data_IF_196427931112
#
_entry.id   IF_196427931112
#
_cell.length_a   1.000
_cell.length_b   1.000
_cell.length_c   1.000
_cell.angle_alpha   90.00
_cell.angle_beta   90.00
_cell.angle_gamma   90.00
#
_symmetry.space_group_name_H-M   'P 1'
#
loop_
_entity.id
_entity.type
_entity.pdbx_description
1 polymer ?
#
# COMPACT_ATOMS: atom_id res chain seq x y z
N UNK A 1 -23.30 12.94 24.55
CA UNK A 1 -23.80 13.48 23.24
C UNK A 1 -24.78 13.33 22.57
N UNK A 2 -25.67 13.39 23.08
CA UNK A 2 -27.22 12.56 22.58
C UNK A 2 -28.03 14.18 21.83
N UNK A 3 -28.23 12.82 20.57
CA UNK A 3 -29.00 13.17 19.52
C UNK A 3 -29.41 12.28 18.47
N UNK A 4 -30.17 11.33 18.73
CA UNK A 4 -30.75 10.36 17.97
C UNK A 4 -32.15 9.91 17.98
N UNK A 5 -32.83 10.78 18.59
CA UNK A 5 -34.06 10.08 19.52
C UNK A 5 -35.06 10.70 18.56
N UNK A 6 -35.26 12.01 17.66
CA UNK A 6 -36.20 12.67 17.53
C UNK A 6 -36.54 12.41 15.85
N UNK A 7 -36.44 11.63 15.51
CA UNK A 7 -36.47 11.00 13.91
C UNK A 7 -37.72 10.11 14.02
N UNK A 8 -38.38 9.78 15.27
CA UNK A 8 -39.45 8.57 14.98
C UNK A 8 -40.70 8.64 15.33
N UNK A 9 -40.86 10.51 15.35
CA UNK A 9 -42.49 10.70 15.81
C UNK A 9 -43.30 11.74 14.54
N UNK A 10 -42.96 11.31 13.60
CA UNK A 10 -44.11 12.16 12.42
C UNK A 10 -44.43 10.83 11.56
N UNK A 11 -45.62 10.33 11.12
CA UNK A 11 -46.99 9.60 9.84
C UNK A 11 -47.09 8.49 10.91
N UNK A 12 -47.54 7.95 11.82
CA UNK A 12 -48.44 7.14 11.79
C UNK A 12 -49.98 7.55 11.23
N UNK A 13 -49.83 7.43 10.42
CA UNK A 13 -51.03 6.81 9.85
C UNK A 13 -51.02 6.36 7.92
N UNK A 14 -51.20 4.99 7.48
CA UNK A 14 -51.73 4.38 6.53
C UNK A 14 -52.48 3.09 6.71
N UNK A 15 -53.05 2.67 7.82
CA UNK A 15 -53.37 1.42 7.66
C UNK A 15 -54.91 1.56 6.14
N UNK A 16 -54.84 0.58 5.44
CA UNK A 16 -55.71 -0.16 4.97
C UNK A 16 -55.78 -1.29 4.11
N UNK A 17 -55.87 -2.51 4.39
CA UNK A 17 -56.44 -3.35 2.99
C UNK A 17 -57.86 -2.51 2.86
N UNK A 18 -58.56 -3.22 2.06
CA UNK A 18 -58.79 -4.71 1.45
C UNK A 18 -59.88 -4.25 0.56
N UNK A 19 -60.16 -5.55 -0.10
CA UNK A 19 -61.71 -6.05 -0.54
C UNK A 19 -62.67 -5.03 -1.28
N UNK A 20 -62.97 -5.99 -2.42
CA UNK A 20 -63.94 -5.70 -3.31
C UNK A 20 -64.99 -6.42 -2.46
N UNK A 21 -66.48 -5.47 -2.97
CA UNK A 21 -68.25 -5.93 -2.51
C UNK A 21 -68.81 -4.65 -2.50
N UNK A 22 -69.28 -4.82 -4.03
CA UNK A 22 -70.86 -4.39 -4.00
C UNK A 22 -71.67 -3.67 -2.82
N UNK A 23 -72.24 -2.35 -3.70
CA UNK A 23 -73.35 -2.19 -3.51
C UNK A 23 -74.27 -1.27 -2.13
N UNK A 24 -74.43 0.17 -1.93
CA UNK A 24 -75.59 0.68 -2.37
C UNK A 24 -75.89 1.97 -1.89
N UNK A 25 -76.44 3.16 -2.85
CA UNK A 25 -77.55 4.14 -2.27
C UNK A 25 -76.93 5.34 -2.09
N UNK A 26 -76.88 6.26 -2.79
CA UNK A 26 -77.99 7.42 -2.43
C UNK A 26 -77.15 8.39 -1.12
N UNK A 27 -75.84 9.51 -1.42
CA UNK A 27 -76.09 10.78 -1.25
C UNK A 27 -75.52 11.97 -2.34
N UNK A 28 -75.71 12.79 -2.59
CA UNK A 28 -74.33 13.34 -3.50
C UNK A 28 -73.83 14.60 -2.24
N UNK A 29 -72.68 14.10 -2.22
CA UNK A 29 -71.95 15.44 -1.05
C UNK A 29 -70.87 16.01 -2.43
N UNK A 30 -70.52 17.13 -2.12
CA UNK A 30 -69.81 17.92 -3.07
C UNK A 30 -68.70 17.03 -3.37
N UNK A 31 -67.30 17.30 -4.06
CA UNK A 31 -67.05 16.80 -5.03
C UNK A 31 -65.87 17.87 -4.00
N UNK A 32 -65.24 17.92 -3.08
CA UNK A 32 -63.85 18.81 -2.61
C UNK A 32 -62.99 17.88 -3.62
N UNK A 33 -62.29 18.84 -4.77
CA UNK A 33 -61.50 18.31 -5.27
C UNK A 33 -59.94 18.42 -4.40
N UNK A 34 -59.96 16.90 -3.86
CA UNK A 34 -58.69 16.66 -3.42
C UNK A 34 -57.49 16.85 -4.58
N UNK A 35 -56.73 18.23 -5.31
CA UNK A 35 -55.26 18.31 -5.45
C UNK A 35 -54.70 17.09 -4.86
N UNK A 36 -54.54 15.80 -5.60
CA UNK A 36 -53.07 15.58 -5.30
C UNK A 36 -52.17 16.18 -6.23
N UNK A 37 -51.64 16.83 -5.91
CA UNK A 37 -49.81 16.90 -6.01
C UNK A 37 -49.34 16.00 -5.81
N UNK A 38 -49.25 14.93 -7.51
CA UNK A 38 -48.40 14.09 -7.88
C UNK A 38 -46.96 15.26 -7.76
N UNK A 39 -46.32 15.01 -6.75
CA UNK A 39 -45.19 15.71 -6.38
C UNK A 39 -44.19 15.01 -7.48
N UNK A 40 -43.71 15.77 -8.47
CA UNK A 40 -43.19 14.82 -9.58
C UNK A 40 -41.75 14.22 -9.10
N UNK A 41 -41.54 12.92 -9.06
CA UNK A 41 -40.42 12.99 -8.16
C UNK A 41 -39.08 13.07 -8.78
N UNK A 42 -39.04 14.57 -9.06
CA UNK A 42 -37.36 14.66 -9.64
C UNK A 42 -36.08 14.12 -8.92
N UNK A 43 -35.30 13.30 -10.09
CA UNK A 43 -34.12 12.50 -9.24
C UNK A 43 -33.65 13.84 -8.23
N UNK A 44 -33.83 14.39 -8.26
CA UNK A 44 -32.50 15.53 -6.82
C UNK A 44 -33.25 15.14 -5.85
N UNK A 45 -34.93 15.33 -5.64
CA UNK A 45 -35.55 14.42 -4.42
C UNK A 45 -35.29 13.46 -4.02
N UNK A 46 -35.03 12.41 -4.59
CA UNK A 46 -34.47 11.30 -4.14
C UNK A 46 -33.37 11.32 -3.68
N UNK A 47 -31.98 12.12 -4.45
CA UNK A 47 -30.82 12.38 -3.42
C UNK A 47 -30.80 12.87 -2.86
N UNK A 48 -31.42 14.07 -2.28
CA UNK A 48 -31.51 14.94 -1.07
C UNK A 48 -32.16 14.34 0.10
N UNK A 49 -32.89 12.91 -0.04
CA UNK A 49 -33.65 12.31 0.95
C UNK A 49 -32.68 10.74 1.14
N UNK A 50 -32.20 10.16 0.35
CA UNK A 50 -31.69 8.62 0.44
C UNK A 50 -30.06 9.09 0.54
N UNK A 51 -29.46 9.94 -0.34
CA UNK A 51 -27.87 9.59 -0.61
C UNK A 51 -27.37 11.02 0.47
N UNK A 52 -27.91 12.14 0.26
CA UNK A 52 -26.81 13.60 0.53
C UNK A 52 -26.86 13.29 2.19
N UNK A 53 -28.08 12.66 3.29
CA UNK A 53 -27.78 12.82 4.36
C UNK A 53 -27.10 11.85 4.88
N UNK A 54 -26.50 11.15 3.82
CA UNK A 54 -25.60 10.14 4.43
C UNK A 54 -24.13 10.51 3.80
N UNK A 55 -24.11 11.31 2.50
CA UNK A 55 -22.77 11.68 1.82
C UNK A 55 -22.02 12.85 2.06
N UNK A 56 -23.25 13.97 2.93
CA UNK A 56 -22.39 15.08 3.56
C UNK A 56 -21.64 15.35 4.05
N UNK A 57 -22.13 14.26 5.43
CA UNK A 57 -21.61 14.22 6.67
C UNK A 57 -19.97 13.17 6.38
N UNK A 58 -20.17 12.39 5.50
CA UNK A 58 -18.87 11.76 5.68
C UNK A 58 -18.04 12.61 4.83
N UNK A 59 -18.81 13.63 3.71
CA UNK A 59 -17.61 14.37 3.04
C UNK A 59 -16.93 15.17 3.55
N UNK A 60 -17.50 16.11 4.96
CA UNK A 60 -17.48 16.96 6.01
C UNK A 60 -15.84 16.11 7.08
N UNK A 61 -16.52 15.07 7.36
CA UNK A 61 -15.12 14.41 8.15
C UNK A 61 -13.82 14.26 7.55
N UNK A 62 -14.11 13.41 6.05
CA UNK A 62 -12.91 13.09 5.25
C UNK A 62 -12.12 14.58 4.67
N UNK A 63 -13.15 15.83 5.31
CA UNK A 63 -12.15 17.15 4.48
C UNK A 63 -11.38 17.45 6.15
N UNK A 64 -12.40 17.19 7.31
CA UNK A 64 -11.31 17.39 8.70
C UNK A 64 -10.37 16.84 8.71
N UNK A 65 -10.29 15.19 8.28
CA UNK A 65 -9.32 14.41 8.03
C UNK A 65 -7.95 14.95 7.36
N UNK A 66 -8.48 14.95 6.07
CA UNK A 66 -7.78 15.36 5.24
C UNK A 66 -7.09 16.97 5.46
N UNK A 67 -7.96 17.84 6.66
CA UNK A 67 -6.44 18.85 7.17
C UNK A 67 -6.06 18.30 8.60
N UNK A 68 -6.47 17.38 9.26
CA UNK A 68 -5.66 17.19 10.07
C UNK A 68 -4.76 16.69 9.49
N UNK A 69 -4.30 15.82 8.40
CA UNK A 69 -3.50 15.32 7.85
C UNK A 69 -2.76 16.44 6.92
N UNK A 70 -2.85 17.15 6.87
CA UNK A 70 -2.24 18.92 6.01
C UNK A 70 -2.10 18.30 4.56
N UNK A 71 -3.54 17.08 4.17
CA UNK A 71 -3.07 16.86 2.99
C UNK A 71 -3.73 18.28 1.81
N UNK A 72 -4.36 18.78 2.60
CA UNK A 72 -5.07 20.33 1.65
C UNK A 72 -3.98 20.79 0.97
N UNK A 73 -2.57 20.59 1.85
CA UNK A 73 -1.92 21.67 1.41
C UNK A 73 -0.62 21.17 0.35
N UNK A 74 -0.58 19.75 0.64
CA UNK A 74 0.61 18.51 -0.26
C UNK A 74 -0.17 17.56 -1.21
N UNK A 75 0.17 17.96 -2.19
CA UNK A 75 -0.11 17.60 -3.36
C UNK A 75 -0.14 15.88 -3.54
N UNK A 76 1.01 15.55 -2.49
CA UNK A 76 1.93 14.35 -2.92
C UNK A 76 1.75 13.49 -1.67
N UNK A 77 0.90 12.82 -0.74
CA UNK A 77 0.55 12.10 -0.28
C UNK A 77 -0.09 10.35 -0.31
N UNK A 78 -0.13 9.62 0.77
CA UNK A 78 -0.55 8.77 0.80
C UNK A 78 -2.36 8.71 1.41
N UNK A 79 -3.34 9.79 1.49
CA UNK A 79 -4.19 10.02 1.93
C UNK A 79 -5.31 9.85 0.44
N UNK A 80 -6.25 8.83 0.36
CA UNK A 80 -7.52 8.99 -0.87
C UNK A 80 -8.44 9.00 0.20
N UNK A 81 -9.05 10.28 -0.73
CA UNK A 81 -10.40 10.84 -0.04
C UNK A 81 -11.47 9.75 -0.02
N UNK A 82 -11.55 9.38 -1.17
CA UNK A 82 -12.36 8.14 -2.06
C UNK A 82 -12.64 6.99 -0.65
N UNK A 83 -10.89 6.27 -0.46
CA UNK A 83 -11.41 5.31 0.49
C UNK A 83 -11.88 5.43 1.95
N UNK A 84 -11.18 6.55 2.31
CA UNK A 84 -12.04 7.40 3.67
C UNK A 84 -13.19 7.51 3.61
N UNK A 85 -14.08 8.15 2.64
CA UNK A 85 -15.47 7.94 2.20
C UNK A 85 -15.95 6.81 2.03
N UNK A 86 -15.55 6.06 1.68
CA UNK A 86 -15.94 4.45 1.54
C UNK A 86 -15.69 3.98 3.37
N UNK A 87 -14.85 4.01 3.77
CA UNK A 87 -14.93 3.81 5.39
C UNK A 87 -15.76 3.71 6.36
N UNK A 88 -15.81 5.46 6.16
CA UNK A 88 -16.82 6.25 6.84
C UNK A 88 -18.38 5.44 6.44
N UNK A 89 -18.91 5.22 5.17
CA UNK A 89 -19.90 4.97 4.86
C UNK A 89 -20.08 3.45 5.11
N UNK A 90 -19.35 3.09 4.95
CA UNK A 90 -19.28 0.78 5.32
C UNK A 90 -19.83 0.77 7.20
N UNK A 91 -18.69 1.57 7.86
CA UNK A 91 -18.70 1.66 9.24
C UNK A 91 -20.22 1.96 9.75
N UNK A 92 -20.73 2.99 8.91
CA UNK A 92 -22.04 3.65 9.06
C UNK A 92 -23.26 3.08 9.26
N UNK A 93 -22.82 2.53 8.15
CA UNK A 93 -24.10 1.40 7.44
C UNK A 93 -24.74 0.53 8.66
N UNK A 94 -26.28 1.21 8.78
CA UNK A 94 -27.30 0.37 10.10
C UNK A 94 -27.50 -1.23 9.39
N UNK A 95 -27.37 -1.64 8.14
CA UNK A 95 -27.33 -3.05 7.82
C UNK A 95 -26.72 -3.59 8.22
N UNK A 96 -25.15 -2.98 8.22
CA UNK A 96 -24.35 -3.89 8.40
C UNK A 96 -23.88 -4.58 9.55
N UNK A 97 -23.46 -6.38 9.44
CA UNK A 97 -23.21 -7.55 10.34
C UNK A 97 -22.13 -6.49 11.41
N UNK A 98 -23.31 -7.42 12.70
CA UNK A 98 -22.51 -7.02 13.45
C UNK A 98 -21.53 -7.60 13.98
N UNK A 99 -21.32 -8.97 13.32
CA UNK A 99 -19.79 -9.83 13.32
C UNK A 99 -18.88 -8.31 12.63
N UNK A 100 -18.88 -7.74 12.01
CA UNK A 100 -17.53 -6.62 11.79
C UNK A 100 -17.80 -5.72 12.82
N UNK A 101 -17.44 -6.09 14.25
CA UNK A 101 -17.49 -4.78 15.34
C UNK A 101 -16.42 -5.28 15.96
N UNK A 102 -15.09 -4.29 16.23
CA UNK A 102 -15.52 -2.89 15.68
C UNK A 102 -15.73 -2.74 14.52
N UNK A 103 -15.49 -0.95 14.16
CA UNK A 103 -15.13 -0.86 12.89
C UNK A 103 -13.55 -1.36 11.92
N UNK A 104 -14.19 -1.10 10.95
CA UNK A 104 -12.92 -2.37 9.62
C UNK A 104 -12.24 -0.82 9.16
N UNK A 105 -10.89 -0.67 8.76
CA UNK A 105 -10.48 -0.26 7.82
C UNK A 105 -10.72 -0.55 6.31
N UNK A 106 -10.92 0.42 5.76
CA UNK A 106 -11.31 0.54 4.13
C UNK A 106 -10.39 -1.10 3.76
N UNK A 107 -9.41 -1.04 3.62
CA UNK A 107 -8.77 -2.43 3.38
C UNK A 107 -9.05 -3.90 3.82
N UNK A 108 -9.68 -3.33 4.89
CA UNK A 108 -10.15 -4.51 5.63
C UNK A 108 -11.96 -5.04 5.15
N UNK A 109 -12.22 -4.31 4.75
CA UNK A 109 -13.91 -4.59 4.11
C UNK A 109 -13.60 -5.33 3.26
N UNK A 110 -14.42 -6.78 3.25
CA UNK A 110 -14.48 -7.64 2.69
C UNK A 110 -14.81 -7.68 0.67
N UNK A 111 -15.55 -6.86 0.74
CA UNK A 111 -15.59 -6.88 -1.05
C UNK A 111 -14.65 -5.86 -1.06
N UNK A 112 -14.09 -4.60 -0.72
CA UNK A 112 -12.59 -4.28 -1.21
C UNK A 112 -11.98 -5.01 -1.03
N UNK A 113 -11.45 -6.01 -0.37
CA UNK A 113 -10.38 -7.02 0.31
C UNK A 113 -10.37 -7.98 -1.05
N UNK A 114 -11.50 -8.39 -1.62
CA UNK A 114 -11.83 -9.26 -2.55
C UNK A 114 -11.56 -8.68 -3.91
N UNK A 115 -11.98 -7.62 -4.30
CA UNK A 115 -11.76 -6.73 -5.12
C UNK A 115 -10.25 -6.19 -5.44
N UNK A 116 -9.48 -5.97 -4.30
CA UNK A 116 -7.89 -5.69 -4.67
C UNK A 116 -7.21 -6.94 -4.83
N UNK A 117 -7.61 -7.95 -4.50
CA UNK A 117 -6.97 -9.12 -4.73
C UNK A 117 -6.79 -9.67 -6.36
N UNK A 118 -8.05 -8.70 -7.17
CA UNK A 118 -8.23 -9.29 -8.70
C UNK A 118 -7.59 -8.57 -8.93
N UNK A 119 -7.63 -7.37 -8.32
CA UNK A 119 -7.54 -5.57 -8.98
C UNK A 119 -6.49 -4.79 -7.96
N UNK A 120 -5.34 -5.02 -8.05
CA UNK A 120 -4.46 -4.78 -7.57
C UNK A 120 -4.10 -3.15 -7.69
N UNK A 121 -3.94 -2.28 -6.61
CA UNK A 121 -4.28 -1.00 -6.73
C UNK A 121 -2.51 -0.10 -6.97
N UNK A 122 -2.08 0.28 -8.08
CA UNK A 122 -0.90 1.03 -8.28
C UNK A 122 -0.02 1.05 -7.16
N UNK A 123 1.00 0.76 -7.15
CA UNK A 123 1.98 1.37 -6.12
C UNK A 123 2.45 2.93 -5.48
N UNK A 124 2.31 2.86 -4.29
CA UNK A 124 2.39 4.75 -4.27
C UNK A 124 4.02 4.52 -4.08
N UNK A 125 4.43 5.88 -4.53
CA UNK A 125 5.65 6.41 -4.32
C UNK A 125 5.71 6.15 -2.51
N UNK A 126 7.12 5.44 -2.49
CA UNK A 126 8.15 5.35 -1.05
C UNK A 126 7.54 7.23 -0.10
N UNK A 127 8.01 7.91 -1.08
CA UNK A 127 7.95 9.77 -0.62
C UNK A 127 6.61 9.87 -0.07
N UNK A 128 5.64 8.94 -0.64
CA UNK A 128 4.22 9.57 -0.57
C UNK A 128 3.60 8.79 0.87
N UNK A 129 4.44 7.65 1.33
CA UNK A 129 4.03 7.17 2.36
C UNK A 129 5.01 7.21 3.48
N UNK A 130 5.50 7.56 3.21
CA UNK A 130 6.84 8.21 4.76
C UNK A 130 6.29 9.05 5.32
N UNK A 131 6.04 8.96 6.97
CA UNK A 131 6.46 9.90 7.86
C UNK A 131 7.51 10.66 7.60
N UNK A 132 7.97 12.31 7.77
CA UNK A 132 8.85 13.01 7.88
C UNK A 132 10.07 12.12 9.19
N UNK A 133 9.92 11.37 9.76
CA UNK A 133 10.43 10.68 10.99
C UNK A 133 10.79 9.76 10.38
N UNK A 134 9.93 9.01 9.76
CA UNK A 134 10.58 7.36 8.55
C UNK A 134 11.89 8.02 7.82
N UNK A 135 11.20 9.08 6.87
CA UNK A 135 11.62 9.14 5.77
C UNK A 135 13.00 9.55 6.11
N UNK A 136 13.24 10.61 7.06
CA UNK A 136 14.29 11.52 8.09
C UNK A 136 15.65 9.73 8.06
N UNK A 137 15.03 8.86 8.94
CA UNK A 137 15.60 7.60 8.99
C UNK A 137 16.15 7.30 8.02
N UNK A 138 15.26 7.38 7.07
CA UNK A 138 15.90 6.06 5.52
C UNK A 138 17.00 6.76 4.82
N UNK A 139 16.74 8.46 5.10
CA UNK A 139 18.16 9.11 4.26
C UNK A 139 19.14 8.96 5.25
N UNK A 140 19.08 9.00 6.38
CA UNK A 140 19.97 9.05 7.35
C UNK A 140 21.03 7.59 7.20
N UNK A 141 20.25 6.69 7.06
CA UNK A 141 20.74 5.05 7.46
C UNK A 141 21.30 5.19 5.88
N UNK A 142 20.84 5.88 5.03
CA UNK A 142 21.73 5.75 3.50
C UNK A 142 23.18 6.32 3.15
N UNK A 143 22.32 7.59 3.65
CA UNK A 143 24.14 8.25 3.79
C UNK A 143 25.20 8.07 4.41
N UNK A 144 24.60 7.39 5.80
CA UNK A 144 26.15 6.88 6.34
C UNK A 144 26.48 5.77 5.69
N UNK A 145 26.03 4.76 4.91
CA UNK A 145 26.15 3.20 4.33
C UNK A 145 27.05 3.96 3.00
N UNK A 146 26.72 5.41 2.38
CA UNK A 146 27.14 5.97 1.20
C UNK A 146 28.53 6.65 1.71
N UNK A 147 28.43 7.18 2.88
CA UNK A 147 29.81 8.06 3.48
C UNK A 147 30.71 7.06 3.68
N UNK A 148 30.37 5.87 4.64
CA UNK A 148 31.39 4.10 4.48
C UNK A 148 31.87 3.52 3.50
N UNK A 149 31.08 4.16 2.33
CA UNK A 149 31.44 3.38 0.69
C UNK A 149 32.14 4.49 0.15
N UNK A 150 32.07 5.96 -0.01
CA UNK A 150 33.34 6.90 -0.29
C UNK A 150 34.31 6.78 0.44
N UNK A 151 34.85 5.84 1.36
CA UNK A 151 36.17 5.61 1.68
C UNK A 151 37.24 4.92 1.02
N UNK A 152 38.22 5.69 0.55
CA UNK A 152 39.13 4.80 -0.50
C UNK A 152 39.97 3.44 -0.56
N UNK A 153 39.58 3.18 1.10
CA UNK A 153 39.92 1.88 1.69
C UNK A 153 38.95 0.84 1.07
N UNK A 154 37.72 1.38 1.42
CA UNK A 154 36.52 0.59 0.85
C UNK A 154 36.55 0.19 -0.61
N UNK A 155 36.97 1.51 -1.07
CA UNK A 155 36.18 1.43 -2.35
C UNK A 155 37.34 0.16 -2.83
N UNK A 156 39.01 0.72 -2.87
CA UNK A 156 39.92 -0.71 -3.35
C UNK A 156 39.25 -2.02 -3.35
N UNK A 157 39.50 -2.30 -1.53
CA UNK A 157 38.30 -3.33 -1.27
C UNK A 157 37.01 -3.79 -1.90
N UNK A 158 36.62 -3.14 -2.76
CA UNK A 158 35.43 -3.68 -3.19
C UNK A 158 36.05 -3.70 -4.70
N UNK A 159 36.87 -2.87 -5.18
CA UNK A 159 37.31 -3.14 -6.93
C UNK A 159 38.31 -4.22 -6.96
N UNK A 160 38.68 -4.75 -5.67
CA UNK A 160 39.43 -5.98 -5.46
C UNK A 160 38.37 -7.28 -5.66
N UNK A 161 37.63 -7.29 -5.01
CA UNK A 161 36.58 -8.40 -5.35
C UNK A 161 35.56 -8.24 -6.13
N UNK A 162 35.62 -7.13 -7.25
CA UNK A 162 34.98 -7.44 -7.91
C UNK A 162 35.83 -7.76 -9.09
N UNK A 163 37.64 -7.60 -9.47
CA UNK A 163 38.09 -7.91 -10.34
C UNK A 163 38.59 -9.68 -9.56
N UNK A 164 38.39 -10.39 -8.63
CA UNK A 164 38.34 -11.82 -8.60
C UNK A 164 37.47 -11.96 -9.61
N UNK A 165 36.18 -11.44 -9.02
CA UNK A 165 34.55 -11.99 -9.61
C UNK A 165 34.90 -12.50 -10.83
N UNK A 166 35.18 -11.48 -11.24
CA UNK A 166 35.79 -10.83 -13.12
C UNK A 166 36.44 -11.82 -13.63
N UNK A 167 37.72 -12.15 -13.03
CA UNK A 167 38.85 -13.03 -13.03
C UNK A 167 38.46 -14.54 -13.09
N UNK A 168 37.24 -15.07 -11.70
CA UNK A 168 37.10 -16.18 -11.94
C UNK A 168 35.69 -16.59 -12.66
N UNK A 169 35.20 -15.62 -13.34
CA UNK A 169 34.18 -15.71 -14.16
C UNK A 169 35.03 -15.95 -15.30
N UNK A 170 36.13 -15.23 -16.18
CA UNK A 170 36.93 -15.27 -17.18
C UNK A 170 38.02 -17.03 -16.87
N UNK A 171 38.38 -16.68 -15.72
CA UNK A 171 38.64 -18.61 -15.52
C UNK A 171 37.69 -19.78 -16.02
N UNK A 172 36.63 -19.67 -15.99
CA UNK A 172 35.57 -20.74 -15.87
C UNK A 172 35.45 -20.77 -17.50
N UNK A 173 34.81 -19.29 -18.43
CA UNK A 173 35.43 -18.88 -19.49
C UNK A 173 36.40 -19.59 -20.42
N UNK A 174 37.80 -19.36 -20.07
CA UNK A 174 38.77 -19.76 -20.48
C UNK A 174 38.72 -21.96 -20.35
N UNK A 175 38.13 -21.97 -19.17
CA UNK A 175 38.47 -23.43 -18.92
C UNK A 175 36.93 -24.38 -19.97
N UNK A 176 36.03 -23.18 -20.52
CA UNK A 176 35.45 -23.54 -21.39
C UNK A 176 35.76 -23.67 -22.81
N UNK A 177 36.57 -22.70 -23.01
CA UNK A 177 37.52 -22.31 -24.26
C UNK A 177 38.55 -23.37 -24.35
N UNK A 178 39.19 -23.71 -23.03
CA UNK A 178 40.33 -24.58 -23.56
C UNK A 178 39.60 -25.93 -23.46
N UNK A 179 38.23 -26.28 -22.74
CA UNK A 179 37.79 -27.57 -23.24
C UNK A 179 37.76 -28.34 -24.87
N UNK A 180 37.18 -26.60 -25.17
CA UNK A 180 36.75 -26.89 -26.62
C UNK A 180 37.85 -26.83 -27.32
N UNK A 181 39.17 -25.95 -26.78
CA UNK A 181 40.33 -26.07 -27.68
C UNK A 181 41.28 -27.01 -27.23
N UNK A 182 40.96 -27.69 -26.00
CA UNK A 182 41.42 -29.08 -26.23
C UNK A 182 41.50 -30.39 -26.56
N UNK A 183 40.28 -30.48 -27.36
CA UNK A 183 39.87 -31.26 -28.59
C UNK A 183 40.03 -30.83 -29.59
N UNK A 184 40.63 -29.48 -29.53
CA UNK A 184 41.06 -29.38 -31.40
C UNK A 184 42.61 -29.37 -31.13
N UNK A 185 43.35 -29.31 -30.10
CA UNK A 185 44.71 -28.94 -30.21
C UNK A 185 45.71 -29.88 -29.13
N UNK A 186 46.22 -31.55 -29.82
CA UNK A 186 47.13 -31.75 -29.01
C UNK A 186 48.48 -31.27 -29.84
N UNK A 187 49.28 -29.77 -30.10
CA UNK A 187 50.61 -29.84 -29.89
C UNK A 187 50.38 -28.67 -29.18
N UNK A 188 51.87 -28.45 -28.45
CA UNK A 188 52.92 -28.14 -28.13
C UNK A 188 53.05 -26.84 -27.02
N UNK A 189 53.51 -26.65 -25.76
CA UNK A 189 54.68 -25.83 -25.54
C UNK A 189 54.03 -24.50 -24.38
N UNK A 190 55.30 -24.81 -23.47
CA UNK A 190 55.31 -24.21 -22.48
C UNK A 190 54.87 -22.33 -22.35
N UNK A 191 54.56 -21.93 -21.22
CA UNK A 191 54.95 -20.69 -20.60
C UNK A 191 54.84 -20.57 -19.10
N UNK A 192 56.03 -19.93 -18.52
CA UNK A 192 55.67 -19.15 -16.68
C UNK A 192 55.33 -17.97 -16.48
N UNK A 193 54.25 -17.90 -15.98
CA UNK A 193 53.91 -16.38 -15.63
C UNK A 193 54.16 -16.50 -13.63
N UNK A 194 55.24 -14.89 -13.77
CA UNK A 194 55.81 -14.55 -12.50
C UNK A 194 54.36 -13.74 -12.02
N UNK A 195 53.86 -14.37 -10.86
CA UNK A 195 53.25 -13.68 -10.04
C UNK A 195 53.96 -12.65 -9.11
N UNK A 196 54.11 -11.34 -9.60
CA UNK A 196 55.02 -10.31 -8.07
C UNK A 196 54.43 -10.28 -6.76
N UNK A 197 54.99 -10.46 -5.89
CA UNK A 197 55.73 -10.26 -4.87
C UNK A 197 54.25 -9.20 -4.01
N UNK A 198 54.06 -8.27 -4.79
CA UNK A 198 53.36 -7.10 -4.00
C UNK A 198 51.73 -7.34 -4.46
N UNK A 199 51.87 -8.32 -5.16
CA UNK A 199 49.80 -8.89 -5.24
C UNK A 199 49.44 -9.79 -4.16
N UNK A 200 50.63 -10.66 -3.78
CA UNK A 200 50.51 -11.86 -2.72
C UNK A 200 50.22 -10.65 -1.21
N UNK A 201 51.32 -9.70 -0.96
CA UNK A 201 51.12 -8.93 0.28
C UNK A 201 49.88 -8.05 0.67
N UNK A 202 49.42 -7.85 -1.19
CA UNK A 202 48.01 -6.64 -0.99
C UNK A 202 46.95 -8.48 -0.89
N UNK A 203 46.75 -9.19 -1.53
CA UNK A 203 45.95 -10.37 -0.97
C UNK A 203 46.44 -11.07 0.88
N UNK A 204 47.40 -10.82 1.20
CA UNK A 204 47.43 -11.53 2.66
C UNK A 204 46.46 -10.65 3.49
N UNK A 205 46.57 -8.70 3.50
CA UNK A 205 46.05 -8.05 3.97
C UNK A 205 44.49 -7.53 4.14
N UNK A 206 43.69 -8.06 3.16
CA UNK A 206 42.27 -8.29 2.13
C UNK A 206 42.10 -9.56 2.73
N UNK A 207 42.58 -10.94 2.88
CA UNK A 207 42.20 -12.01 3.71
C UNK A 207 42.51 -11.96 5.18
N UNK A 208 43.21 -11.28 6.11
CA UNK A 208 43.46 -11.05 7.25
C UNK A 208 41.83 -9.98 7.53
N UNK A 209 41.30 -9.34 6.80
CA UNK A 209 40.36 -8.49 6.80
C UNK A 209 38.90 -9.18 6.79
N UNK A 210 39.04 -10.24 5.81
CA UNK A 210 37.60 -10.83 5.86
C UNK A 210 37.83 -12.01 6.76
N UNK A 211 38.74 -12.83 7.45
CA UNK A 211 38.43 -13.56 8.63
C UNK A 211 37.90 -12.68 9.59
N UNK A 212 38.48 -11.63 10.00
CA UNK A 212 38.06 -10.86 10.97
C UNK A 212 36.35 -10.65 10.87
N UNK A 213 36.04 -10.27 9.79
CA UNK A 213 34.72 -9.62 9.77
C UNK A 213 33.78 -10.75 9.86
N UNK A 214 34.22 -12.22 9.43
CA UNK A 214 33.34 -13.51 9.41
C UNK A 214 32.98 -14.04 10.99
N UNK A 215 34.34 -13.76 11.49
CA UNK A 215 34.32 -14.02 12.90
C UNK A 215 33.76 -13.39 13.70
N UNK A 216 33.90 -11.74 13.62
CA UNK A 216 32.67 -10.68 14.19
C UNK A 216 30.89 -10.98 13.64
N UNK A 217 30.81 -11.24 12.39
CA UNK A 217 29.67 -11.90 11.99
C UNK A 217 29.10 -12.83 12.95
N UNK A 218 30.06 -14.29 13.28
CA UNK A 218 29.37 -15.09 13.68
C UNK A 218 29.61 -15.30 15.67
N UNK A 219 30.19 -13.91 15.51
CA UNK A 219 30.37 -13.75 17.44
C UNK A 219 28.88 -12.78 17.36
N UNK A 220 28.29 -11.90 16.34
CA UNK A 220 27.32 -11.51 16.80
C UNK A 220 25.84 -12.03 16.62
N UNK A 221 25.45 -13.46 15.80
CA UNK A 221 24.79 -14.13 15.85
C UNK A 221 25.11 -15.43 16.95
N UNK A 222 25.84 -15.32 17.58
CA UNK A 222 26.14 -15.74 18.72
C UNK A 222 25.39 -15.30 20.30
N UNK A 223 25.12 -13.71 19.93
CA UNK A 223 24.83 -13.10 21.49
C UNK A 223 23.75 -12.33 21.08
N UNK A 224 22.62 -13.37 20.35
CA UNK A 224 21.28 -12.42 20.15
C UNK A 224 20.50 -13.57 20.65
N UNK A 225 20.80 -13.95 21.41
CA UNK A 225 19.87 -14.91 22.50
C UNK A 225 19.57 -14.20 23.91
#
# INVERSE_FOLDING_TARGET
MKCLDDISKVSSSVSCMTSTLHCCDGDCVKEEEVNIIIEEDYPSNYLDRNIFGLLIPALEETLIEASKRNVLRVQKCCFNGLDNIAEILWNRNPRRSKIYSPSLNVFDIPLFKEYLHSHPRSYFPKSWLWSEDEAALHIQRFIRGWLVRKRVDVQEMRQFWKDITVKSFFGKKENCIVQSQRLLSNVQDNAKHEIIDEDLIRCEKYRSMAYTYDTMKKLKERCTF
#
